data_IF_509315030539
#
_entry.id   IF_509315030539
#
_cell.length_a   1.000
_cell.length_b   1.000
_cell.length_c   1.000
_cell.angle_alpha   90.00
_cell.angle_beta   90.00
_cell.angle_gamma   90.00
#
_symmetry.space_group_name_H-M   'P 1'
#
loop_
_entity.id
_entity.type
_entity.pdbx_description
1 polymer ?
#
# COMPACT_ATOMS: atom_id res chain seq x y z
N UNK A 1 67.46 -25.00 11.52
CA UNK A 1 67.28 -26.72 10.81
C UNK A 1 66.21 -27.03 11.89
N UNK A 2 64.76 -26.96 12.07
CA UNK A 2 64.15 -28.18 12.03
C UNK A 2 63.92 -27.76 14.30
N UNK A 3 62.25 -27.59 14.67
CA UNK A 3 61.36 -28.25 14.34
C UNK A 3 60.18 -27.63 14.86
N UNK A 4 58.65 -28.08 14.30
CA UNK A 4 57.59 -27.51 14.42
C UNK A 4 57.39 -28.33 15.90
N UNK A 5 56.21 -28.04 16.27
CA UNK A 5 55.06 -28.69 16.99
C UNK A 5 54.65 -28.31 18.55
N UNK A 6 53.55 -27.63 18.15
CA UNK A 6 52.16 -28.01 19.11
C UNK A 6 52.14 -28.39 20.39
N UNK A 7 51.45 -27.90 21.13
CA UNK A 7 50.76 -28.18 22.82
C UNK A 7 49.44 -27.16 22.76
N UNK A 8 48.16 -27.36 21.86
CA UNK A 8 47.12 -28.10 22.97
C UNK A 8 46.38 -26.47 23.80
N UNK A 9 45.18 -26.40 23.46
CA UNK A 9 44.24 -26.70 24.49
C UNK A 9 43.72 -25.36 25.61
N UNK A 10 42.66 -25.00 25.66
CA UNK A 10 41.65 -24.07 26.33
C UNK A 10 42.40 -22.96 27.59
N UNK A 11 41.64 -22.03 27.00
CA UNK A 11 40.88 -20.66 27.98
C UNK A 11 39.45 -20.19 27.17
N UNK A 12 38.33 -20.68 27.26
CA UNK A 12 37.92 -20.10 28.48
C UNK A 12 36.90 -19.08 28.27
N UNK A 13 36.13 -19.25 28.21
CA UNK A 13 34.67 -18.32 27.63
C UNK A 13 35.20 -17.24 27.71
N UNK A 14 35.17 -16.71 26.59
CA UNK A 14 34.94 -15.44 26.46
C UNK A 14 33.64 -14.79 25.70
N UNK A 15 32.22 -13.82 26.16
CA UNK A 15 31.38 -12.98 26.09
C UNK A 15 30.69 -13.69 25.47
N UNK A 16 29.26 -14.53 25.87
CA UNK A 16 27.99 -14.37 25.45
C UNK A 16 27.58 -12.52 25.60
N UNK A 17 28.06 -12.02 24.49
CA UNK A 17 27.98 -10.43 23.90
C UNK A 17 26.44 -10.45 23.37
N UNK A 18 25.46 -10.12 23.89
CA UNK A 18 24.52 -9.04 23.92
C UNK A 18 23.77 -9.30 22.48
N UNK A 19 23.00 -10.36 21.99
CA UNK A 19 21.50 -10.54 21.61
C UNK A 19 20.22 -9.56 22.57
N UNK A 20 20.84 -8.09 22.48
CA UNK A 20 19.15 -7.57 22.45
C UNK A 20 18.87 -6.94 21.29
N UNK A 21 19.00 -7.58 20.40
CA UNK A 21 17.83 -6.76 19.28
C UNK A 21 16.64 -5.88 19.19
N UNK A 22 16.95 -4.86 19.22
CA UNK A 22 16.23 -4.11 19.65
C UNK A 22 14.63 -4.55 19.35
N UNK A 23 13.71 -4.32 20.82
CA UNK A 23 12.42 -4.07 20.37
C UNK A 23 12.20 -2.45 20.34
N UNK A 24 12.17 -2.40 19.01
CA UNK A 24 11.60 -0.87 18.20
C UNK A 24 10.35 -1.43 18.65
N UNK A 25 9.66 -0.24 18.91
CA UNK A 25 8.17 -0.36 18.47
C UNK A 25 8.02 -0.55 16.90
N UNK A 26 7.30 -1.18 16.68
CA UNK A 26 7.10 -1.09 15.50
C UNK A 26 6.08 0.27 15.24
N UNK A 27 6.46 1.18 14.96
CA UNK A 27 5.55 2.57 14.29
C UNK A 27 5.02 2.00 12.91
N UNK A 28 3.52 2.15 13.49
CA UNK A 28 2.91 1.51 12.18
C UNK A 28 3.20 1.91 10.87
N UNK A 29 3.92 0.99 9.44
CA UNK A 29 3.83 1.39 8.36
C UNK A 29 2.82 2.08 8.15
N UNK A 30 2.60 2.73 7.18
CA UNK A 30 1.77 3.57 6.56
C UNK A 30 1.30 2.39 5.64
N UNK A 31 0.08 2.23 5.45
CA UNK A 31 -1.11 1.57 4.65
C UNK A 31 -0.64 1.91 2.76
N UNK A 32 -0.35 1.01 2.08
CA UNK A 32 -0.57 0.90 0.35
C UNK A 32 -1.26 1.16 -0.06
N UNK A 33 -1.24 1.66 -1.25
CA UNK A 33 -2.91 2.16 -2.37
C UNK A 33 -3.74 1.13 -2.35
N UNK A 34 -2.73 -0.09 -2.43
CA UNK A 34 -3.64 -1.51 -2.91
C UNK A 34 -4.55 -2.10 -1.65
N UNK A 35 -3.42 -1.74 -0.24
CA UNK A 35 -4.21 -1.87 0.33
C UNK A 35 -5.68 -0.93 1.03
N UNK A 36 -5.32 0.42 0.30
CA UNK A 36 -6.50 1.33 1.05
C UNK A 36 -7.43 0.91 0.07
N UNK A 37 -7.24 0.50 -0.80
CA UNK A 37 -8.50 0.11 -2.23
C UNK A 37 -9.26 -0.78 -1.62
N UNK A 38 -9.03 -1.34 -1.21
CA UNK A 38 -9.43 -3.18 -0.43
C UNK A 38 -10.14 -2.75 1.10
N UNK A 39 -9.73 -1.55 1.68
CA UNK A 39 -10.26 -1.82 2.58
C UNK A 39 -11.39 -0.31 2.59
N UNK A 40 -11.23 0.56 2.01
CA UNK A 40 -12.06 1.58 1.74
C UNK A 40 -13.39 1.47 0.91
N UNK A 41 -13.63 0.02 0.61
CA UNK A 41 -14.51 -0.32 -0.59
C UNK A 41 -14.68 0.09 -1.86
N UNK A 42 -13.53 0.25 -2.24
CA UNK A 42 -13.36 0.27 -3.69
C UNK A 42 -13.44 -0.74 -4.43
N UNK A 43 -13.01 -1.83 -4.21
CA UNK A 43 -13.16 -3.20 -4.50
C UNK A 43 -14.59 -3.55 -4.57
N UNK A 44 -15.87 -3.34 -4.37
CA UNK A 44 -16.76 -3.68 -4.52
C UNK A 44 -17.76 -3.57 -5.57
N UNK A 45 -17.57 -2.21 -6.08
CA UNK A 45 -18.10 -1.11 -6.94
C UNK A 45 -17.02 -1.68 -8.33
N UNK A 46 -15.79 -1.38 -8.49
CA UNK A 46 -14.55 -1.42 -9.20
C UNK A 46 -13.66 -2.59 -9.40
N UNK A 47 -14.03 -3.75 -8.64
CA UNK A 47 -13.49 -5.16 -9.18
C UNK A 47 -12.54 -5.27 -8.06
N UNK A 48 -11.68 -6.55 -7.94
CA UNK A 48 -10.15 -6.79 -7.07
C UNK A 48 -9.21 -6.29 -7.85
N UNK A 49 -9.21 -6.31 -9.07
CA UNK A 49 -8.05 -6.17 -10.12
C UNK A 49 -8.37 -4.60 -10.86
N UNK A 50 -9.31 -4.35 -10.10
CA UNK A 50 -9.59 -2.22 -10.80
C UNK A 50 -9.82 -2.39 -12.14
N UNK A 51 -9.79 -3.68 -13.08
CA UNK A 51 -9.84 -4.17 -14.60
C UNK A 51 -11.01 -4.53 -15.01
N UNK A 52 -11.91 -5.43 -13.86
CA UNK A 52 -13.25 -6.03 -14.21
C UNK A 52 -14.59 -6.03 -12.88
N UNK A 53 -15.12 -4.92 -13.46
CA UNK A 53 -16.12 -4.10 -12.61
C UNK A 53 -17.07 -4.77 -12.11
N UNK A 54 -17.73 -4.88 -10.76
CA UNK A 54 -19.14 -5.34 -10.99
C UNK A 54 -20.02 -5.34 -11.29
N UNK A 55 -20.41 -4.27 -12.30
CA UNK A 55 -21.57 -3.79 -13.21
C UNK A 55 -20.62 -3.33 -14.74
N UNK A 56 -21.45 -3.72 -15.52
CA UNK A 56 -20.58 -2.76 -16.71
C UNK A 56 -20.46 -1.68 -16.94
N UNK A 57 -21.86 -0.92 -16.30
CA UNK A 57 -21.36 0.64 -15.96
C UNK A 57 -20.46 1.28 -15.14
N UNK A 58 -20.18 0.74 -14.64
CA UNK A 58 -18.87 1.26 -13.17
C UNK A 58 -17.55 1.14 -14.24
N UNK A 59 -16.56 2.23 -14.17
CA UNK A 59 -15.59 2.28 -14.81
C UNK A 59 -14.58 1.45 -14.55
N UNK A 60 -13.64 0.85 -15.43
CA UNK A 60 -12.20 0.55 -15.55
C UNK A 60 -11.41 1.41 -14.82
N UNK A 61 -10.56 0.84 -13.86
CA UNK A 61 -9.98 2.04 -13.31
C UNK A 61 -7.82 1.54 -13.32
N UNK A 62 -8.07 0.13 -14.07
CA UNK A 62 -6.81 -0.29 -13.92
C UNK A 62 -6.12 0.50 -15.59
N UNK A 63 -4.76 0.93 -14.72
CA UNK A 63 -3.58 1.42 -16.03
C UNK A 63 -4.39 3.09 -16.44
N UNK A 64 -5.14 3.45 -15.79
CA UNK A 64 -5.37 4.61 -15.71
C UNK A 64 -5.13 5.49 -15.41
N UNK A 65 -4.49 6.87 -16.11
CA UNK A 65 -2.87 7.67 -15.54
C UNK A 65 -3.67 8.25 -13.92
N UNK A 66 -2.58 8.43 -12.94
CA UNK A 66 -2.72 8.88 -11.79
C UNK A 66 -3.65 10.22 -11.20
N UNK A 67 -2.85 10.90 -12.48
CA UNK A 67 -3.00 12.53 -12.16
C UNK A 67 -4.70 12.65 -12.31
N UNK A 68 -4.77 11.88 -13.42
CA UNK A 68 -6.59 11.86 -13.84
C UNK A 68 -7.70 11.36 -12.70
N UNK A 69 -6.99 10.19 -12.27
CA UNK A 69 -8.27 9.17 -11.15
C UNK A 69 -7.92 10.35 -9.89
N UNK A 70 -6.64 10.84 -9.20
CA UNK A 70 -6.53 11.72 -8.38
C UNK A 70 -7.40 12.92 -8.70
N UNK A 71 -7.74 13.36 -9.80
CA UNK A 71 -8.52 14.69 -10.29
C UNK A 71 -9.85 14.28 -10.08
N UNK A 72 -9.92 13.05 -10.95
CA UNK A 72 -11.81 13.01 -10.96
C UNK A 72 -12.55 12.29 -9.58
N UNK A 73 -11.31 11.96 -8.31
CA UNK A 73 -11.97 11.38 -7.32
C UNK A 73 -12.02 12.85 -6.39
N UNK A 74 -11.12 13.89 -6.95
CA UNK A 74 -11.31 15.21 -5.95
C UNK A 74 -12.47 16.32 -6.46
N UNK A 75 -12.73 16.31 -8.03
CA UNK A 75 -13.71 16.46 -8.38
C UNK A 75 -15.54 16.14 -7.94
N UNK A 76 -15.23 15.11 -7.62
CA UNK A 76 -16.39 14.13 -6.86
C UNK A 76 -16.62 14.56 -5.44
N UNK A 77 -15.60 14.60 -5.13
CA UNK A 77 -15.56 14.76 -3.41
C UNK A 77 -15.99 16.26 -3.07
N UNK A 78 -15.39 16.90 -3.63
CA UNK A 78 -15.92 18.48 -3.86
C UNK A 78 -17.58 18.83 -4.64
N UNK A 79 -17.87 17.80 -5.71
CA UNK A 79 -19.03 18.18 -5.83
C UNK A 79 -18.32 18.95 -7.04
N UNK A 80 -17.16 19.11 -7.54
CA UNK A 80 -17.42 19.76 -9.25
C UNK A 80 -17.63 18.68 -10.21
N UNK A 81 -17.59 17.50 -10.40
CA UNK A 81 -18.35 16.58 -10.79
C UNK A 81 -19.22 15.93 -10.47
N UNK A 82 -20.62 16.41 -10.33
CA UNK A 82 -21.49 15.92 -9.81
C UNK A 82 -22.95 15.42 -11.19
N UNK A 83 -22.85 14.35 -11.50
CA UNK A 83 -23.42 14.17 -12.36
C UNK A 83 -24.48 12.48 -12.11
N UNK A 84 -25.04 12.40 -12.61
CA UNK A 84 -26.12 10.73 -12.76
C UNK A 84 -25.52 9.71 -12.31
N UNK A 85 -23.92 9.69 -13.19
CA UNK A 85 -23.32 8.76 -12.70
C UNK A 85 -21.39 8.69 -11.70
N UNK A 86 -22.05 9.52 -11.29
CA UNK A 86 -21.19 9.90 -9.57
C UNK A 86 -21.61 9.83 -8.56
N UNK A 87 -22.92 9.73 -8.19
CA UNK A 87 -23.80 9.42 -7.25
C UNK A 87 -23.46 9.05 -6.19
N UNK A 88 -23.14 7.41 -6.76
CA UNK A 88 -22.72 6.79 -6.20
C UNK A 88 -21.21 6.19 -5.69
N UNK A 89 -20.43 6.78 -6.33
CA UNK A 89 -18.97 7.02 -5.99
C UNK A 89 -18.97 8.44 -4.88
N UNK A 90 -20.02 9.32 -4.76
CA UNK A 90 -19.75 10.39 -4.16
C UNK A 90 -20.10 9.95 -2.77
N UNK A 91 -21.03 8.79 -2.41
CA UNK A 91 -21.24 8.32 -1.26
C UNK A 91 -20.45 7.67 -0.51
N UNK A 92 -19.35 7.59 -1.21
CA UNK A 92 -18.21 6.44 -0.69
C UNK A 92 -17.15 7.06 -0.45
N UNK A 93 -16.84 8.28 -1.48
CA UNK A 93 -15.74 9.13 -0.95
C UNK A 93 -15.23 9.91 0.26
N UNK A 94 -16.63 10.08 1.30
CA UNK A 94 -16.07 10.40 2.60
C UNK A 94 -14.74 9.36 3.28
N UNK A 95 -14.65 8.26 2.89
CA UNK A 95 -14.04 6.82 3.60
C UNK A 95 -12.53 7.39 3.37
N UNK A 96 -12.03 8.41 2.64
CA UNK A 96 -10.56 8.54 2.12
C UNK A 96 -10.33 9.60 1.94
N UNK A 97 -9.71 10.30 2.61
CA UNK A 97 -8.74 11.36 2.75
C UNK A 97 -7.76 11.40 1.12
N UNK A 98 -7.01 13.04 0.99
CA UNK A 98 -6.34 13.82 0.00
C UNK A 98 -4.74 12.24 -0.03
N UNK A 99 -4.46 12.43 0.54
CA UNK A 99 -3.13 11.03 0.62
C UNK A 99 -3.33 9.83 0.44
N UNK A 100 -4.67 9.50 1.17
CA UNK A 100 -5.23 8.30 0.83
C UNK A 100 -5.55 8.10 -0.72
N UNK A 101 -5.98 9.08 -1.80
CA UNK A 101 -6.81 9.13 -2.88
C UNK A 101 -5.40 9.20 -3.68
N UNK A 102 -4.36 9.32 -3.61
CA UNK A 102 -3.11 9.50 -4.02
C UNK A 102 -2.41 8.37 -4.13
N UNK A 103 -2.47 7.84 -3.30
CA UNK A 103 -1.51 6.12 -2.96
C UNK A 103 -2.32 5.37 -4.08
N UNK A 104 -4.24 5.66 -3.97
CA UNK A 104 -4.81 4.68 -4.21
C UNK A 104 -4.82 4.81 -5.96
N UNK A 105 -4.47 6.02 -6.47
CA UNK A 105 -4.47 6.32 -7.64
C UNK A 105 -3.39 5.81 -8.11
N UNK A 106 -2.10 6.18 -7.67
CA UNK A 106 -0.65 5.80 -7.92
C UNK A 106 -0.79 4.21 -8.03
N UNK A 107 -0.95 3.61 -7.33
CA UNK A 107 -1.30 1.94 -7.59
C UNK A 107 -2.56 1.62 -8.34
N UNK A 108 -3.90 2.26 -8.70
CA UNK A 108 -4.08 1.67 -9.63
C UNK A 108 -3.69 2.30 -11.15
N UNK A 109 -2.74 3.13 -11.41
CA UNK A 109 -2.30 3.71 -12.76
C UNK A 109 -1.19 2.95 -12.78
N UNK A 110 -0.29 2.22 -11.81
CA UNK A 110 0.61 0.67 -12.59
C UNK A 110 0.18 -0.66 -12.36
N UNK A 111 -1.42 -0.63 -12.52
CA UNK A 111 -2.02 -2.01 -13.01
C UNK A 111 -1.70 -2.11 -14.56
N UNK A 112 -2.20 -3.42 -15.25
CA UNK A 112 -1.82 -3.52 -16.54
C UNK A 112 -3.52 -3.27 -17.35
#
# INVERSE_FOLDING_TARGET
MKAAISRRAARGAAAAALLLAALAPATGRAATGEELYKTKTCIACHGPDAKTPILPSYPKLAGQNAEYLLQQAKDIQSGARDNANTAAMKGVMHLVNDEELKLIADWLAALP
#
